data_IF_864705789658
#
_entry.id   IF_864705789658
#
_cell.length_a   1.000
_cell.length_b   1.000
_cell.length_c   1.000
_cell.angle_alpha   90.00
_cell.angle_beta   90.00
_cell.angle_gamma   90.00
#
_symmetry.space_group_name_H-M   'P 1'
#
loop_
_entity.id
_entity.type
_entity.pdbx_description
1 polymer ?
#
# COMPACT_ATOMS: atom_id res chain seq x y z
N UNK A 1 -1.23 -30.20 -9.38
CA UNK A 1 -2.20 -29.41 -10.24
C UNK A 1 -2.34 -28.49 -9.75
N UNK A 2 -2.18 -27.19 -10.15
CA UNK A 2 -2.27 -25.66 -9.60
C UNK A 2 -3.97 -25.18 -9.35
N UNK A 3 -4.63 -24.96 -8.58
CA UNK A 3 -6.25 -24.43 -8.17
C UNK A 3 -6.24 -23.10 -8.47
N UNK A 4 -5.75 -22.34 -8.36
CA UNK A 4 -5.76 -20.55 -8.82
C UNK A 4 -4.10 -20.34 -8.86
N UNK A 5 -3.99 -19.79 -9.97
CA UNK A 5 -3.05 -19.12 -10.65
C UNK A 5 -2.75 -17.65 -10.12
N UNK A 6 -3.84 -16.78 -9.84
CA UNK A 6 -3.55 -15.78 -9.36
C UNK A 6 -2.93 -15.41 -8.12
N UNK A 7 -2.59 -16.53 -7.17
CA UNK A 7 -1.41 -16.47 -6.10
C UNK A 7 0.30 -16.22 -6.67
N UNK A 8 0.60 -16.21 -8.14
CA UNK A 8 1.54 -16.18 -7.97
C UNK A 8 1.98 -14.28 -8.82
N UNK A 9 0.58 -14.25 -8.80
CA UNK A 9 0.78 -12.72 -9.19
C UNK A 9 1.28 -11.58 -8.35
N UNK A 10 2.14 -10.44 -8.83
CA UNK A 10 3.11 -9.66 -8.06
C UNK A 10 2.36 -8.63 -6.68
N UNK A 11 0.90 -8.46 -7.32
CA UNK A 11 -0.12 -7.96 -6.32
C UNK A 11 -0.98 -8.98 -5.78
N UNK A 12 -0.38 -10.17 -5.42
CA UNK A 12 -1.14 -10.86 -4.64
C UNK A 12 -0.51 -10.78 -3.68
N UNK A 13 -1.31 -10.25 -2.14
CA UNK A 13 -1.99 -9.94 -0.66
C UNK A 13 -1.67 -11.63 -0.36
N UNK A 14 -0.83 -12.47 0.30
CA UNK A 14 -1.49 -13.59 1.12
C UNK A 14 -2.48 -13.20 2.19
N UNK A 15 -3.73 -14.23 2.58
CA UNK A 15 -4.45 -13.91 3.83
C UNK A 15 -3.88 -13.76 5.31
N UNK A 16 -2.83 -15.20 5.20
CA UNK A 16 -1.95 -15.04 6.01
C UNK A 16 -0.12 -14.81 5.94
N UNK A 17 0.56 -13.41 6.84
CA UNK A 17 1.86 -13.47 6.92
C UNK A 17 2.70 -14.73 7.91
N UNK A 18 3.02 -15.20 7.08
CA UNK A 18 4.03 -15.90 7.85
C UNK A 18 5.56 -15.96 8.24
N UNK A 19 6.24 -15.76 9.29
CA UNK A 19 7.06 -15.42 9.87
C UNK A 19 7.59 -14.01 9.87
N UNK A 20 7.12 -13.29 9.54
CA UNK A 20 6.92 -11.81 9.99
C UNK A 20 6.51 -11.17 10.69
N UNK A 21 5.91 -11.67 12.03
CA UNK A 21 5.36 -11.14 13.12
C UNK A 21 6.21 -9.99 13.52
N UNK A 22 7.13 -9.51 14.00
CA UNK A 22 8.23 -8.43 14.27
C UNK A 22 7.65 -7.64 13.45
N UNK A 23 8.30 -7.29 12.29
CA UNK A 23 8.36 -6.40 11.15
C UNK A 23 6.65 -6.00 11.06
N UNK A 24 5.44 -6.82 11.06
CA UNK A 24 4.39 -6.28 11.07
C UNK A 24 3.95 -5.95 12.60
N UNK A 25 4.48 -5.85 13.75
CA UNK A 25 3.76 -5.65 14.55
C UNK A 25 4.95 -3.83 14.90
N UNK A 26 5.90 -3.79 14.30
CA UNK A 26 6.66 -2.55 13.89
C UNK A 26 5.94 -1.56 12.99
N UNK A 27 5.25 -1.98 12.08
CA UNK A 27 4.42 -1.33 11.05
C UNK A 27 3.59 -0.42 11.33
N UNK A 28 2.28 -2.51 12.39
CA UNK A 28 0.99 -1.51 13.04
C UNK A 28 1.60 -0.86 14.08
N UNK A 29 2.31 -1.37 14.95
CA UNK A 29 2.72 -0.03 15.86
C UNK A 29 2.81 1.40 15.83
N UNK A 30 3.24 1.90 14.69
CA UNK A 30 3.45 3.23 13.88
C UNK A 30 2.11 3.90 13.42
N UNK A 31 1.33 2.70 12.77
CA UNK A 31 0.38 3.22 12.33
C UNK A 31 -0.78 3.11 13.35
N UNK A 32 -0.51 2.59 14.28
CA UNK A 32 -1.57 2.58 15.87
C UNK A 32 -2.07 3.95 16.14
N UNK A 33 -1.76 5.18 16.00
CA UNK A 33 -2.32 6.43 16.74
C UNK A 33 -4.11 6.85 15.48
N UNK A 34 -3.53 6.02 14.63
CA UNK A 34 -4.47 6.18 13.46
C UNK A 34 -6.17 5.99 13.86
N UNK A 35 -5.94 4.89 14.68
CA UNK A 35 -6.96 4.29 15.61
C UNK A 35 -8.10 5.39 16.66
N UNK A 36 -7.11 6.64 17.15
CA UNK A 36 -7.60 7.18 18.04
C UNK A 36 -7.92 9.02 17.16
N UNK A 37 -8.06 8.82 15.61
CA UNK A 37 -7.44 9.85 15.01
C UNK A 37 -6.34 10.70 15.05
N UNK A 38 -5.35 10.27 15.77
CA UNK A 38 -3.59 10.71 15.73
C UNK A 38 -3.12 10.48 14.28
N UNK A 39 -2.17 11.10 14.16
CA UNK A 39 -1.26 11.19 13.16
C UNK A 39 -0.42 10.19 13.18
N UNK A 40 -0.16 8.90 12.23
CA UNK A 40 0.77 8.11 12.31
C UNK A 40 2.18 8.31 12.58
N UNK A 41 2.78 7.30 12.91
CA UNK A 41 4.16 7.75 12.35
C UNK A 41 5.06 7.41 10.82
N UNK A 42 5.85 8.33 10.27
CA UNK A 42 6.51 7.53 9.39
C UNK A 42 7.19 6.46 9.24
N UNK A 43 7.16 5.13 8.01
CA UNK A 43 7.91 3.90 8.56
C UNK A 43 8.38 3.82 7.00
N UNK A 44 9.69 3.75 7.09
CA UNK A 44 11.10 3.71 5.96
C UNK A 44 11.38 2.38 6.06
N UNK A 45 10.54 1.35 4.89
CA UNK A 45 10.86 -0.26 4.94
C UNK A 45 12.06 -0.37 3.83
N UNK A 46 13.20 -0.79 4.24
CA UNK A 46 14.29 -1.15 3.75
C UNK A 46 15.45 -2.37 3.68
N UNK A 47 15.60 -2.62 2.69
CA UNK A 47 16.33 -4.55 2.47
C UNK A 47 16.20 -4.63 1.11
N UNK A 48 16.69 -6.16 1.25
CA UNK A 48 16.87 -6.50 -0.32
C UNK A 48 15.97 -7.07 -0.86
N UNK A 49 15.88 -7.14 -2.20
CA UNK A 49 14.49 -7.41 -3.00
C UNK A 49 14.12 -8.95 -2.64
N UNK A 50 12.99 -8.95 -2.83
CA UNK A 50 12.22 -10.09 -2.27
C UNK A 50 11.71 -10.50 -0.97
N UNK A 51 12.67 -9.82 -0.08
CA UNK A 51 12.34 -10.30 1.73
C UNK A 51 10.68 -10.16 2.02
N UNK A 52 10.13 -9.52 1.34
CA UNK A 52 8.56 -9.03 1.58
C UNK A 52 8.25 -7.77 2.04
N UNK A 53 9.40 -7.05 1.78
CA UNK A 53 8.56 -5.64 2.39
C UNK A 53 7.38 -4.80 1.76
N UNK A 54 7.23 -5.41 0.74
CA UNK A 54 5.69 -4.81 -0.02
C UNK A 54 4.64 -5.17 0.80
N UNK A 55 4.85 -6.75 0.79
CA UNK A 55 4.04 -7.83 1.66
C UNK A 55 3.18 -6.95 2.86
N UNK A 56 4.48 -7.03 3.88
CA UNK A 56 4.30 -6.35 5.38
C UNK A 56 3.32 -4.83 5.12
N UNK A 57 3.90 -4.09 4.41
CA UNK A 57 3.20 -2.94 4.12
C UNK A 57 1.81 -2.83 3.31
N UNK A 58 1.51 -3.82 2.53
CA UNK A 58 0.06 -3.83 2.12
C UNK A 58 -0.62 -4.76 3.51
N UNK A 59 -0.14 -5.95 4.44
CA UNK A 59 -1.00 -6.10 5.24
C UNK A 59 -1.05 -5.62 6.40
N UNK A 60 0.09 -4.72 6.58
CA UNK A 60 -0.08 -3.95 8.17
C UNK A 60 -1.81 -2.62 7.75
N UNK A 61 -1.29 -2.58 6.77
CA UNK A 61 -2.61 -1.12 6.08
C UNK A 61 -3.94 -2.23 5.79
N UNK A 62 -3.87 -3.33 5.46
CA UNK A 62 -5.17 -4.58 5.55
C UNK A 62 -5.69 -4.30 7.14
N UNK A 63 -4.60 -4.45 7.76
CA UNK A 63 -5.56 -5.36 9.23
C UNK A 63 -6.02 -3.22 9.61
N UNK A 64 -5.21 -2.22 9.43
CA UNK A 64 -5.57 -1.33 10.06
C UNK A 64 -7.06 -0.92 9.38
N UNK A 65 -7.28 -0.75 8.16
CA UNK A 65 -8.56 -1.34 7.75
C UNK A 65 -9.54 -1.84 7.97
N UNK A 66 -9.01 -2.65 8.96
CA UNK A 66 -10.19 -4.09 9.31
C UNK A 66 -10.83 -3.40 10.67
N UNK A 67 -9.93 -2.22 11.87
CA UNK A 67 -9.96 -1.78 12.41
C UNK A 67 -10.75 -0.49 12.38
N UNK A 68 -10.79 0.51 11.36
CA UNK A 68 -11.01 1.39 11.16
C UNK A 68 -11.54 1.55 9.69
N UNK A 69 -12.54 1.79 9.31
CA UNK A 69 -13.11 1.50 7.99
C UNK A 69 -13.06 2.40 7.06
N UNK A 70 -13.42 3.46 7.77
CA UNK A 70 -13.01 5.06 6.45
C UNK A 70 -11.79 5.55 6.80
N UNK A 71 -10.42 4.64 7.03
CA UNK A 71 -9.65 5.38 6.68
C UNK A 71 -8.73 5.30 5.06
N UNK A 72 -9.36 6.49 4.04
CA UNK A 72 -8.83 6.84 2.81
C UNK A 72 -7.15 6.32 3.01
N UNK A 73 -6.68 5.44 1.73
CA UNK A 73 -5.50 5.00 1.64
C UNK A 73 -5.41 5.44 -0.18
N UNK A 74 -3.72 4.66 -0.14
CA UNK A 74 -3.48 4.85 -1.90
C UNK A 74 -1.97 4.36 -1.83
N UNK A 75 -2.10 3.28 -2.89
CA UNK A 75 -0.83 2.08 -2.89
C UNK A 75 -0.08 3.02 -4.52
N UNK A 76 1.26 3.23 -4.03
CA UNK A 76 1.21 3.37 -5.15
C UNK A 76 3.09 2.60 -5.88
N UNK A 77 3.28 2.42 -6.70
CA UNK A 77 4.41 1.68 -7.32
C UNK A 77 5.15 2.29 -7.98
N UNK A 78 5.99 2.93 -7.42
CA UNK A 78 6.97 3.60 -7.93
C UNK A 78 7.98 3.02 -9.00
N UNK A 79 7.52 1.57 -9.18
CA UNK A 79 8.43 1.52 -10.45
C UNK A 79 7.68 1.24 -11.53
N UNK A 80 6.47 1.14 -11.72
CA UNK A 80 5.29 1.49 -12.59
C UNK A 80 5.12 2.86 -13.24
N UNK A 81 4.77 3.03 -11.54
CA UNK A 81 4.76 5.08 -12.20
C UNK A 81 5.77 5.87 -11.58
N UNK A 82 6.88 6.15 -12.33
CA UNK A 82 8.13 6.46 -11.90
C UNK A 82 8.71 8.29 -12.19
N UNK A 83 7.45 8.70 -12.63
CA UNK A 83 7.30 10.45 -12.58
C UNK A 83 6.47 10.60 -11.61
N UNK A 84 7.04 11.93 -11.28
CA UNK A 84 6.70 13.15 -10.18
C UNK A 84 4.86 13.09 -10.26
N UNK A 85 4.71 13.19 -11.60
CA UNK A 85 3.15 13.61 -12.10
C UNK A 85 2.10 11.94 -11.91
N UNK A 86 2.69 11.00 -12.59
CA UNK A 86 1.75 10.08 -12.28
C UNK A 86 1.87 9.70 -11.13
N UNK A 87 2.88 9.43 -9.89
CA UNK A 87 2.37 9.32 -8.72
C UNK A 87 1.43 10.35 -8.10
N UNK A 88 1.74 11.72 -8.20
CA UNK A 88 0.66 12.21 -7.97
C UNK A 88 -0.57 12.17 -8.10
N UNK A 89 -0.83 11.76 -9.24
CA UNK A 89 -2.17 11.58 -10.56
C UNK A 89 -3.10 10.63 -9.54
N UNK A 90 -1.76 8.96 -9.58
CA UNK A 90 -2.46 8.15 -8.72
C UNK A 90 -2.96 8.47 -7.44
N UNK A 91 -2.25 8.62 -6.20
CA UNK A 91 -2.78 9.67 -5.26
C UNK A 91 -3.88 10.72 -5.44
N UNK A 92 -4.28 11.25 -5.90
CA UNK A 92 -5.19 12.01 -6.39
C UNK A 92 -6.34 11.27 -6.79
N UNK A 93 -6.58 10.42 -7.51
CA UNK A 93 -7.44 9.63 -7.75
C UNK A 93 -8.04 8.09 -7.20
N UNK A 94 -7.15 7.96 -5.87
CA UNK A 94 -7.43 6.89 -4.85
C UNK A 94 -7.48 8.11 -3.68
N UNK A 95 -7.41 8.79 -3.22
CA UNK A 95 -7.72 9.76 -1.95
C UNK A 95 -8.99 10.45 -2.35
N UNK A 96 -9.08 11.17 -3.40
CA UNK A 96 -9.74 12.32 -3.96
C UNK A 96 -10.77 11.91 -5.03
N UNK A 97 -11.01 10.88 -5.46
CA UNK A 97 -11.75 10.46 -7.07
C UNK A 97 -11.87 11.40 -7.80
N UNK A 98 -10.64 12.45 -8.25
CA UNK A 98 -10.80 13.09 -9.37
C UNK A 98 -10.04 12.68 -10.46
N UNK A 99 -10.48 12.06 -11.22
CA UNK A 99 -10.19 11.68 -12.82
C UNK A 99 -9.90 12.99 -13.10
N UNK A 100 -8.38 13.07 -13.78
CA UNK A 100 -8.11 13.99 -14.08
C UNK A 100 -8.05 13.50 -15.84
N UNK A 101 -9.42 12.62 -16.70
CA UNK A 101 -9.06 12.66 -17.67
C UNK A 101 -9.41 13.80 -18.93
N UNK A 102 -8.55 14.97 -18.54
CA UNK A 102 -8.37 16.22 -19.65
C UNK A 102 -7.47 16.20 -20.69
N UNK A 103 -6.95 15.25 -21.43
CA UNK A 103 -6.30 15.44 -22.70
C UNK A 103 -5.12 16.89 -22.68
N UNK A 104 -4.29 16.89 -22.23
CA UNK A 104 -3.24 17.82 -22.18
C UNK A 104 -2.80 18.09 -24.34
N UNK A 105 -3.91 19.19 -24.64
CA UNK A 105 -3.60 19.42 -26.05
C UNK A 105 -1.93 19.95 -26.47
N UNK A 106 -1.36 18.23 -27.28
CA UNK A 106 -0.19 18.93 -28.18
C UNK A 106 -0.24 19.93 -28.81
N UNK A 107 1.04 21.09 -28.44
CA UNK A 107 1.22 21.84 -29.81
C UNK A 107 1.88 21.85 -30.35
#
# INVERSE_FOLDING_TARGET
>A
MIRDGTVFDDDHLPSTIVGRNRHMNEVTDALAPIQEDVRAENCFLFGPSGVGKTTVAKAAVRELRQEVLEVPYAYVNCWQDYTRNAVLEQISRDLVGVDHTTPTPQS
#
